data_IF_625432386221
#
_entry.id   IF_625432386221
#
_cell.length_a   1.000
_cell.length_b   1.000
_cell.length_c   1.000
_cell.angle_alpha   90.00
_cell.angle_beta   90.00
_cell.angle_gamma   90.00
#
_symmetry.space_group_name_H-M   'P 1'
#
loop_
_entity.id
_entity.type
_entity.pdbx_description
1 polymer ?
#
# COMPACT_ATOMS: atom_id res chain seq x y z
N UNK A 1 -21.72 55.08 13.21
CA UNK A 1 -20.52 54.95 12.55
C UNK A 1 -20.39 53.24 12.42
N UNK A 2 -20.14 52.80 10.79
CA UNK A 2 -20.16 51.62 10.86
C UNK A 2 -18.94 51.03 11.66
N UNK A 3 -19.29 49.58 11.91
CA UNK A 3 -17.65 49.04 12.97
C UNK A 3 -16.67 48.52 11.82
N UNK A 4 -16.01 48.92 12.11
CA UNK A 4 -14.27 48.51 11.35
C UNK A 4 -14.42 47.09 11.87
N UNK A 5 -13.31 46.52 10.76
CA UNK A 5 -12.73 45.02 11.20
C UNK A 5 -11.31 45.32 12.01
N UNK A 6 -11.31 44.52 12.66
CA UNK A 6 -10.28 44.30 13.59
C UNK A 6 -10.74 45.47 15.19
N UNK A 7 -11.95 45.74 15.02
CA UNK A 7 -12.40 46.48 16.23
C UNK A 7 -12.40 45.68 17.27
N UNK A 8 -11.92 46.51 18.49
CA UNK A 8 -11.88 45.56 20.23
C UNK A 8 -13.50 45.31 20.11
N UNK A 9 -13.61 44.19 20.76
CA UNK A 9 -15.44 44.03 20.92
C UNK A 9 -15.26 44.02 22.15
N UNK A 10 -16.01 44.93 23.16
CA UNK A 10 -16.52 44.67 24.77
C UNK A 10 -18.24 44.36 25.13
N UNK A 11 -17.94 43.75 25.77
CA UNK A 11 -19.11 43.35 26.74
C UNK A 11 -19.23 44.51 28.21
N UNK A 12 -20.35 44.40 28.34
CA UNK A 12 -20.93 45.13 29.74
C UNK A 12 -19.82 44.93 30.91
N UNK A 13 -19.21 43.64 31.02
CA UNK A 13 -18.27 43.30 31.61
C UNK A 13 -16.84 42.91 31.87
N UNK A 14 -16.06 43.00 30.34
CA UNK A 14 -14.73 42.85 29.80
C UNK A 14 -14.95 42.78 28.52
N UNK A 15 -13.55 43.23 27.52
CA UNK A 15 -13.46 42.71 26.75
C UNK A 15 -13.34 41.33 25.95
N UNK A 16 -14.26 40.81 25.03
CA UNK A 16 -14.09 39.23 24.74
C UNK A 16 -13.59 39.16 23.30
N UNK A 17 -12.87 39.68 22.35
CA UNK A 17 -12.36 39.45 21.17
C UNK A 17 -12.31 40.95 19.94
N UNK A 18 -12.43 40.45 19.06
CA UNK A 18 -12.06 41.28 17.78
C UNK A 18 -12.98 40.74 16.88
N UNK A 19 -13.75 42.15 15.77
CA UNK A 19 -14.85 41.99 14.60
C UNK A 19 -13.44 41.09 13.48
N UNK A 20 -13.96 40.48 13.03
CA UNK A 20 -12.94 39.22 12.06
C UNK A 20 -14.01 39.99 10.57
N UNK A 21 -15.29 39.47 10.55
CA UNK A 21 -15.99 39.61 9.50
C UNK A 21 -17.16 40.43 9.17
N UNK A 22 -17.89 40.91 8.84
CA UNK A 22 -19.19 41.50 8.91
C UNK A 22 -20.26 41.12 7.68
N UNK A 23 -21.90 40.62 8.53
CA UNK A 23 -22.61 40.74 7.43
C UNK A 23 -23.06 41.62 7.19
N UNK A 24 -23.99 41.77 5.48
CA UNK A 24 -24.52 42.57 5.18
C UNK A 24 -25.79 42.22 4.93
N UNK A 25 -26.96 42.19 5.17
CA UNK A 25 -28.28 41.80 4.14
C UNK A 25 -28.41 42.30 2.71
N UNK A 26 -28.34 41.98 2.17
CA UNK A 26 -28.40 42.19 0.52
C UNK A 26 -29.69 42.82 0.32
N UNK A 27 -30.85 42.86 0.97
CA UNK A 27 -31.87 43.50 1.12
C UNK A 27 -31.95 45.11 1.06
N UNK A 28 -31.84 45.28 2.46
CA UNK A 28 -31.43 46.97 3.28
C UNK A 28 -30.41 47.66 3.04
N UNK A 29 -29.49 46.41 2.47
CA UNK A 29 -27.80 46.95 2.21
C UNK A 29 -27.23 47.79 3.53
N UNK A 30 -27.69 47.30 4.60
CA UNK A 30 -27.29 47.25 5.89
C UNK A 30 -26.48 46.07 6.86
N UNK A 31 -25.77 46.83 7.63
CA UNK A 31 -24.74 45.62 8.13
C UNK A 31 -25.77 44.71 8.94
N UNK A 32 -26.12 43.63 9.18
CA UNK A 32 -27.08 42.84 10.18
C UNK A 32 -26.35 42.20 11.25
N UNK A 33 -25.12 41.89 10.31
CA UNK A 33 -24.46 41.15 11.80
C UNK A 33 -23.05 41.20 11.88
N UNK A 34 -22.40 41.06 13.07
CA UNK A 34 -20.80 41.04 13.06
C UNK A 34 -20.54 39.72 13.53
N UNK A 35 -19.27 39.27 13.41
CA UNK A 35 -18.93 37.81 13.21
C UNK A 35 -17.65 38.25 14.54
N UNK A 36 -17.28 38.07 15.41
CA UNK A 36 -16.83 38.31 17.06
C UNK A 36 -15.48 37.11 17.28
N UNK A 37 -14.12 37.14 16.72
CA UNK A 37 -13.95 36.35 16.80
C UNK A 37 -13.49 36.49 18.61
N UNK A 38 -13.47 35.14 19.46
CA UNK A 38 -13.27 35.42 20.71
C UNK A 38 -11.61 34.27 21.45
N UNK A 39 -10.77 35.23 21.00
CA UNK A 39 -9.12 34.82 21.13
C UNK A 39 -9.19 32.87 21.77
N UNK A 40 -9.56 31.62 21.07
CA UNK A 40 -9.90 30.30 21.10
C UNK A 40 -10.89 29.83 21.82
N UNK A 41 -12.12 30.67 21.70
CA UNK A 41 -13.93 30.22 21.63
C UNK A 41 -14.41 29.79 20.71
N UNK A 42 -13.62 29.97 19.36
CA UNK A 42 -14.33 30.48 18.31
C UNK A 42 -15.01 31.25 17.32
N UNK A 43 -15.46 31.72 16.66
CA UNK A 43 -16.49 32.91 15.91
C UNK A 43 -17.55 32.79 16.42
N UNK A 44 -18.52 34.05 16.97
CA UNK A 44 -19.92 34.31 17.22
C UNK A 44 -20.42 35.62 16.23
N UNK A 45 -21.71 34.58 16.05
CA UNK A 45 -22.29 35.92 15.36
C UNK A 45 -23.10 36.91 16.53
N UNK A 46 -22.71 37.99 16.28
CA UNK A 46 -23.65 39.55 16.42
C UNK A 46 -24.42 39.90 15.89
N UNK A 47 -25.91 40.15 16.22
CA UNK A 47 -26.97 40.89 15.74
C UNK A 47 -25.93 42.49 16.09
N UNK A 48 -26.50 43.50 15.20
CA UNK A 48 -26.16 45.11 15.11
C UNK A 48 -26.50 45.55 16.40
N UNK A 49 -28.25 45.02 16.40
CA UNK A 49 -29.26 45.23 17.43
C UNK A 49 -28.81 44.95 18.90
N UNK A 50 -27.46 44.23 19.14
CA UNK A 50 -26.65 44.35 20.33
C UNK A 50 -25.42 45.23 20.44
N UNK A 51 -25.63 45.99 19.54
CA UNK A 51 -24.74 46.88 19.36
C UNK A 51 -24.66 48.26 19.97
N UNK A 52 -24.30 48.52 21.62
CA UNK A 52 -24.94 49.99 21.53
C UNK A 52 -23.78 51.32 20.83
N UNK A 53 -22.47 51.07 21.18
CA UNK A 53 -21.79 52.18 20.70
C UNK A 53 -20.88 51.92 19.84
N UNK A 54 -20.21 52.36 18.81
CA UNK A 54 -19.79 52.10 17.53
C UNK A 54 -18.59 53.41 17.64
N UNK A 55 -17.09 53.56 17.81
CA UNK A 55 -16.04 54.09 18.44
C UNK A 55 -15.04 54.25 17.45
N UNK A 56 -13.97 54.67 17.10
CA UNK A 56 -13.18 54.63 16.53
C UNK A 56 -12.13 53.01 17.30
N UNK A 57 -12.08 51.64 16.41
CA UNK A 57 -11.46 50.73 16.62
C UNK A 57 -12.44 50.04 18.15
N UNK A 58 -12.92 50.27 18.18
CA UNK A 58 -14.06 49.85 19.53
C UNK A 58 -15.55 49.48 19.23
N UNK A 59 -15.89 47.88 19.40
CA UNK A 59 -16.96 48.30 19.30
C UNK A 59 -17.67 47.78 21.03
N UNK A 60 -19.15 48.50 21.53
CA UNK A 60 -19.55 48.05 22.46
C UNK A 60 -20.71 47.66 22.87
N UNK A 61 -20.88 46.22 23.14
CA UNK A 61 -22.08 45.77 23.22
C UNK A 61 -23.16 45.65 24.61
N UNK A 62 -24.11 45.92 24.53
CA UNK A 62 -24.69 46.00 25.49
C UNK A 62 -25.19 44.49 26.35
N UNK A 63 -24.17 43.45 26.02
CA UNK A 63 -25.11 42.25 26.71
C UNK A 63 -23.64 41.66 27.61
N UNK A 64 -23.77 41.26 28.19
CA UNK A 64 -22.73 40.17 29.39
C UNK A 64 -21.53 39.53 27.90
N UNK A 65 -20.82 38.93 28.69
CA UNK A 65 -19.88 38.27 27.71
C UNK A 65 -20.12 36.67 27.38
N UNK A 66 -20.93 36.63 28.61
CA UNK A 66 -21.44 34.83 28.64
C UNK A 66 -22.70 34.69 27.85
N UNK A 67 -23.63 36.14 27.38
CA UNK A 67 -24.54 35.77 26.70
C UNK A 67 -24.01 35.46 25.19
N UNK A 68 -22.65 36.52 24.82
CA UNK A 68 -22.47 36.05 23.39
C UNK A 68 -21.71 35.02 23.21
N UNK A 69 -20.97 34.44 24.32
CA UNK A 69 -20.51 32.67 24.20
C UNK A 69 -21.74 31.60 23.82
N UNK A 70 -23.01 32.20 24.41
CA UNK A 70 -24.07 31.30 24.08
C UNK A 70 -24.92 31.10 22.79
N UNK A 71 -24.09 32.68 22.13
CA UNK A 71 -25.16 32.91 20.38
C UNK A 71 -24.39 31.69 19.74
N UNK A 72 -24.90 31.56 18.45
CA UNK A 72 -24.71 30.72 17.21
C UNK A 72 -23.50 30.84 17.43
N UNK A 73 -22.51 29.56 16.73
CA UNK A 73 -21.51 29.96 16.47
C UNK A 73 -21.35 29.92 14.79
N UNK A 74 -20.32 30.96 14.16
CA UNK A 74 -20.55 31.33 12.62
C UNK A 74 -19.84 30.33 12.32
N UNK A 75 -20.98 29.69 11.27
CA UNK A 75 -20.69 28.70 9.96
C UNK A 75 -20.55 29.65 8.82
N UNK A 76 -19.32 29.36 8.20
CA UNK A 76 -18.20 30.21 7.60
C UNK A 76 -19.62 29.51 5.94
N UNK A 77 -19.93 28.45 5.67
CA UNK A 77 -20.69 27.04 4.55
C UNK A 77 -22.21 28.63 4.36
N UNK A 78 -22.34 29.25 5.09
CA UNK A 78 -23.59 30.02 5.28
C UNK A 78 -23.95 30.96 4.29
N UNK A 79 -21.99 31.56 4.31
CA UNK A 79 -22.19 32.58 3.34
C UNK A 79 -21.42 32.98 1.78
N UNK A 80 -21.34 34.16 1.50
CA UNK A 80 -20.40 33.96 0.34
C UNK A 80 -19.88 35.43 0.49
N UNK A 81 -18.49 35.55 -0.34
CA UNK A 81 -17.89 37.03 -0.04
C UNK A 81 -18.69 38.11 -1.25
N UNK A 82 -18.53 38.69 -1.24
CA UNK A 82 -18.99 39.88 -1.83
C UNK A 82 -18.17 39.99 -3.53
N UNK A 83 -16.73 39.25 -3.28
CA UNK A 83 -15.93 39.04 -4.49
C UNK A 83 -16.61 38.15 -4.99
N UNK A 84 -17.67 36.52 -4.37
CA UNK A 84 -17.89 36.10 -5.33
C UNK A 84 -19.23 36.12 -6.00
N UNK A 85 -19.98 37.10 -5.16
CA UNK A 85 -21.26 37.63 -5.54
C UNK A 85 -21.47 39.19 -6.00
N UNK A 86 -21.75 39.67 -7.20
CA UNK A 86 -21.80 40.93 -7.34
C UNK A 86 -23.16 41.66 -6.68
N UNK A 87 -23.25 42.38 -5.61
CA UNK A 87 -24.55 42.91 -5.30
C UNK A 87 -24.08 44.67 -5.71
N UNK A 88 -25.74 44.88 -7.08
CA UNK A 88 -25.45 46.01 -7.42
C UNK A 88 -25.35 47.14 -5.96
N UNK A 89 -25.26 48.73 -6.10
CA UNK A 89 -24.81 49.51 -5.64
C UNK A 89 -24.25 49.41 -3.51
N UNK A 90 -23.81 47.67 -3.87
CA UNK A 90 -23.35 47.79 -2.10
C UNK A 90 -22.29 48.38 -1.97
N UNK A 91 -21.59 48.84 -2.92
CA UNK A 91 -20.02 50.10 -2.52
C UNK A 91 -19.98 51.08 -2.18
N UNK A 92 -21.45 52.03 -2.71
CA UNK A 92 -22.21 52.89 -2.58
C UNK A 92 -22.60 53.76 -0.96
N UNK A 93 -23.03 52.34 -0.34
CA UNK A 93 -23.66 52.46 1.31
C UNK A 93 -22.91 51.55 2.49
N UNK A 94 -22.28 51.11 1.96
CA UNK A 94 -20.92 49.98 2.71
C UNK A 94 -19.33 50.70 3.16
N UNK A 95 -19.04 51.24 3.83
CA UNK A 95 -17.63 51.99 3.91
C UNK A 95 -17.19 50.75 4.75
N UNK A 96 -16.67 49.40 4.54
CA UNK A 96 -15.95 48.82 5.57
C UNK A 96 -14.76 48.51 4.66
N UNK A 97 -13.43 49.17 5.10
CA UNK A 97 -11.67 48.99 4.64
C UNK A 97 -11.35 48.00 5.67
N UNK A 98 -10.24 47.25 4.38
CA UNK A 98 -10.42 46.08 4.32
C UNK A 98 -10.38 44.71 4.69
N UNK A 99 -11.39 44.02 4.66
CA UNK A 99 -11.42 42.22 4.73
C UNK A 99 -13.63 41.74 4.49
N UNK A 100 -13.33 40.42 4.69
CA UNK A 100 -14.52 39.79 3.92
C UNK A 100 -15.57 40.13 4.98
N UNK A 101 -16.43 40.97 3.92
CA UNK A 101 -17.24 41.14 3.56
C UNK A 101 -18.50 40.27 3.53
N UNK A 102 -19.31 39.43 4.06
CA UNK A 102 -20.10 38.23 3.78
C UNK A 102 -21.79 38.83 3.86
N UNK A 103 -22.06 38.24 2.79
CA UNK A 103 -23.87 37.86 2.12
C UNK A 103 -24.38 36.38 2.35
N UNK A 104 -25.13 36.41 3.10
CA UNK A 104 -26.17 34.88 3.14
C UNK A 104 -26.43 34.47 2.27
N UNK A 105 -26.00 33.12 1.73
CA UNK A 105 -26.17 31.99 0.58
C UNK A 105 -27.32 32.13 0.51
N UNK A 106 -27.72 32.45 -0.85
CA UNK A 106 -29.21 32.34 -1.33
C UNK A 106 -29.99 30.93 -1.22
N UNK A 107 -31.26 30.71 -0.43
CA UNK A 107 -31.74 29.79 -0.21
C UNK A 107 -31.69 28.38 -0.80
N UNK A 108 -32.19 29.24 -2.38
CA UNK A 108 -33.42 29.00 -3.34
C UNK A 108 -31.64 28.41 -3.87
N UNK A 109 -30.85 28.10 -4.12
CA UNK A 109 -29.27 27.88 -4.57
C UNK A 109 -29.09 26.56 -3.62
N UNK A 110 -29.55 26.61 -2.51
CA UNK A 110 -29.57 25.06 -1.70
C UNK A 110 -30.29 24.09 -2.00
N UNK A 111 -29.58 23.01 -2.31
CA UNK A 111 -30.33 21.89 -2.36
C UNK A 111 -30.84 21.56 -3.69
N UNK A 112 -30.35 22.43 -5.11
CA UNK A 112 -30.53 22.39 -6.23
C UNK A 112 -31.00 20.84 -6.76
N UNK A 113 -32.07 19.97 -6.90
CA UNK A 113 -32.10 18.44 -6.91
C UNK A 113 -31.75 18.25 -8.46
N UNK A 114 -31.55 19.47 -9.43
CA UNK A 114 -31.32 19.65 -10.72
C UNK A 114 -29.78 19.24 -10.90
N UNK A 115 -29.25 19.85 -10.22
CA UNK A 115 -27.54 19.72 -10.23
C UNK A 115 -27.36 18.18 -9.60
N UNK A 116 -27.90 17.98 -8.61
CA UNK A 116 -27.72 16.36 -7.89
C UNK A 116 -27.57 15.41 -9.02
N UNK A 117 -29.10 15.36 -9.82
CA UNK A 117 -29.53 14.88 -11.07
C UNK A 117 -28.35 14.33 -11.79
N UNK A 118 -27.91 16.00 -12.17
CA UNK A 118 -26.64 15.56 -13.73
C UNK A 118 -25.46 15.32 -13.02
N UNK A 119 -25.19 15.72 -11.74
CA UNK A 119 -23.71 15.09 -11.26
C UNK A 119 -24.04 13.78 -11.12
N UNK A 120 -24.65 13.11 -10.26
CA UNK A 120 -24.97 11.44 -10.51
C UNK A 120 -25.49 10.61 -12.01
N UNK A 121 -25.60 11.49 -12.49
CA UNK A 121 -25.75 11.04 -14.43
C UNK A 121 -24.83 10.95 -14.67
N UNK A 122 -23.36 12.35 -14.52
CA UNK A 122 -21.94 12.08 -15.09
C UNK A 122 -21.54 11.01 -14.69
N UNK A 123 -21.53 11.08 -12.89
CA UNK A 123 -20.90 9.79 -12.76
C UNK A 123 -21.55 8.55 -13.18
N UNK A 124 -22.66 8.02 -13.78
CA UNK A 124 -23.00 6.90 -14.07
C UNK A 124 -22.89 6.72 -15.51
N UNK A 125 -22.59 7.51 -16.17
CA UNK A 125 -21.96 7.48 -17.81
C UNK A 125 -20.40 7.57 -17.45
N UNK A 126 -19.69 7.78 -16.36
CA UNK A 126 -18.31 7.77 -16.33
C UNK A 126 -17.72 6.87 -15.99
N UNK A 127 -18.29 5.98 -14.75
CA UNK A 127 -18.35 4.79 -14.64
C UNK A 127 -18.78 3.75 -15.86
N UNK A 128 -19.49 3.79 -16.53
CA UNK A 128 -20.08 2.59 -18.03
C UNK A 128 -18.58 3.06 -18.61
N UNK A 129 -17.74 4.05 -18.79
CA UNK A 129 -16.57 4.42 -19.61
C UNK A 129 -15.58 3.76 -19.11
N UNK A 130 -15.46 4.43 -18.11
CA UNK A 130 -14.48 3.86 -17.46
C UNK A 130 -14.37 2.73 -17.07
N UNK A 131 -15.38 2.06 -16.93
CA UNK A 131 -15.30 0.27 -16.44
C UNK A 131 -14.38 -0.88 -17.39
N UNK A 132 -15.31 -0.70 -18.58
CA UNK A 132 -14.70 -1.25 -19.54
C UNK A 132 -13.00 -1.11 -20.10
N UNK A 133 -12.31 0.23 -19.95
CA UNK A 133 -11.27 0.71 -19.87
C UNK A 133 -10.13 0.19 -19.00
N UNK A 134 -10.48 0.39 -17.58
CA UNK A 134 -9.91 0.12 -16.59
C UNK A 134 -9.89 -1.92 -16.09
N UNK A 135 -10.90 -2.08 -16.58
CA UNK A 135 -11.32 -3.60 -16.45
C UNK A 135 -10.29 -5.05 -17.22
N UNK A 136 -9.73 -4.44 -18.33
CA UNK A 136 -8.27 -4.90 -19.25
C UNK A 136 -7.51 -5.02 -18.53
N UNK A 137 -7.31 -3.81 -18.00
CA UNK A 137 -5.64 -2.94 -17.33
C UNK A 137 -5.99 -4.11 -16.31
N UNK A 138 -6.56 -3.67 -15.34
CA UNK A 138 -6.83 -4.35 -14.09
C UNK A 138 -6.57 -6.11 -14.19
N UNK A 139 -7.34 -6.59 -15.34
CA UNK A 139 -7.32 -7.94 -15.36
C UNK A 139 -6.05 -8.39 -15.70
N UNK A 140 -5.69 -8.00 -16.35
CA UNK A 140 -3.73 -8.23 -17.10
C UNK A 140 -2.59 -8.40 -15.94
N UNK A 141 -3.17 -6.99 -15.22
CA UNK A 141 -2.29 -6.86 -13.93
C UNK A 141 -2.58 -8.16 -13.30
N UNK A 142 -3.64 -8.13 -12.60
CA UNK A 142 -3.74 -9.32 -12.06
C UNK A 142 -3.68 -10.71 -12.02
N UNK A 143 -3.85 -10.88 -13.68
CA UNK A 143 -3.25 -12.46 -14.09
C UNK A 143 -2.07 -13.27 -13.41
N UNK A 144 -1.20 -12.79 -13.04
CA UNK A 144 0.09 -13.76 -12.60
C UNK A 144 -0.42 -13.94 -11.39
N UNK A 145 -1.64 -13.54 -10.42
CA UNK A 145 -1.84 -14.01 -9.20
C UNK A 145 -2.64 -14.97 -9.11
N UNK A 146 -3.23 -15.31 -10.39
CA UNK A 146 -4.30 -16.51 -10.49
C UNK A 146 -3.97 -17.48 -11.67
N UNK A 147 -2.30 -17.39 -12.31
CA UNK A 147 -2.21 -18.75 -13.28
C UNK A 147 -1.64 -19.38 -12.27
N UNK A 148 -1.63 -20.87 -12.39
CA UNK A 148 -1.40 -22.17 -11.40
C UNK A 148 0.36 -21.93 -11.64
N UNK A 149 0.67 -22.65 -10.85
CA UNK A 149 2.59 -23.15 -10.99
C UNK A 149 2.55 -24.12 -12.16
N UNK A 150 3.65 -23.25 -12.96
CA UNK A 150 4.02 -24.84 -14.00
C UNK A 150 4.71 -25.62 -13.10
N UNK A 151 3.96 -27.30 -13.41
CA UNK A 151 4.73 -28.03 -12.89
C UNK A 151 5.18 -29.07 -13.80
N UNK A 152 5.66 -28.79 -14.61
CA UNK A 152 6.11 -29.21 -15.85
C UNK A 152 7.22 -30.35 -15.71
N UNK A 153 7.73 -31.52 -16.24
CA UNK A 153 8.84 -31.92 -16.14
C UNK A 153 9.73 -31.61 -17.01
N UNK A 154 11.20 -31.15 -16.69
CA UNK A 154 12.24 -30.25 -17.58
C UNK A 154 13.26 -31.57 -17.56
N UNK A 155 13.85 -31.61 -18.07
CA UNK A 155 14.88 -33.08 -18.34
C UNK A 155 16.44 -31.83 -18.16
N UNK A 156 16.72 -32.31 -17.68
CA UNK A 156 18.25 -31.26 -16.72
C UNK A 156 19.82 -32.21 -17.28
N UNK A 157 19.49 -33.12 -17.40
CA UNK A 157 20.69 -33.63 -17.50
C UNK A 157 20.81 -35.52 -17.61
N UNK A 158 22.10 -36.07 -17.23
CA UNK A 158 21.76 -37.54 -17.01
C UNK A 158 23.00 -37.95 -15.55
N UNK A 159 22.15 -39.25 -14.93
CA UNK A 159 23.08 -39.16 -13.66
C UNK A 159 24.59 -39.62 -14.06
N UNK A 160 24.97 -40.16 -14.92
CA UNK A 160 26.82 -40.28 -15.34
C UNK A 160 27.46 -39.23 -15.13
N UNK A 161 26.65 -38.18 -14.98
CA UNK A 161 28.06 -37.18 -14.57
C UNK A 161 28.19 -37.01 -12.91
N UNK A 162 27.72 -37.69 -12.55
CA UNK A 162 27.38 -37.97 -10.96
C UNK A 162 28.19 -39.50 -10.91
N UNK A 163 30.09 -38.96 -10.66
CA UNK A 163 30.48 -40.09 -10.34
C UNK A 163 30.67 -41.03 -8.53
N UNK A 164 30.98 -39.98 -7.64
CA UNK A 164 31.16 -39.70 -6.21
C UNK A 164 29.54 -39.85 -5.21
N UNK A 165 29.48 -40.62 -4.66
CA UNK A 165 28.58 -40.24 -3.59
C UNK A 165 28.86 -39.07 -2.40
N UNK A 166 27.55 -38.53 -1.91
CA UNK A 166 27.20 -37.61 -1.04
C UNK A 166 28.50 -35.70 -1.79
N UNK A 167 28.51 -35.84 -3.01
CA UNK A 167 29.25 -35.32 -3.93
C UNK A 167 27.94 -34.25 -4.76
N UNK A 168 28.26 -33.00 -4.01
CA UNK A 168 26.78 -31.89 -4.79
C UNK A 168 27.49 -31.69 -6.33
N UNK A 169 26.54 -32.23 -7.77
CA UNK A 169 27.09 -31.74 -9.28
C UNK A 169 25.88 -30.90 -9.26
N UNK A 170 26.66 -29.71 -9.89
CA UNK A 170 25.71 -28.69 -10.60
C UNK A 170 25.01 -29.20 -11.87
N UNK A 171 23.91 -29.02 -12.49
CA UNK A 171 23.27 -28.77 -13.18
C UNK A 171 22.59 -27.91 -13.82
N UNK A 172 22.86 -27.06 -15.15
CA UNK A 172 22.09 -26.00 -15.43
C UNK A 172 21.37 -26.20 -16.42
N UNK A 173 20.02 -25.80 -16.69
CA UNK A 173 19.03 -25.58 -17.65
C UNK A 173 18.23 -24.13 -18.11
N UNK A 174 18.13 -23.94 -18.85
CA UNK A 174 17.18 -22.51 -19.40
C UNK A 174 15.97 -22.85 -19.01
N UNK A 175 15.67 -21.59 -18.51
CA UNK A 175 13.64 -21.50 -18.29
C UNK A 175 13.32 -20.57 -18.78
N UNK A 176 12.18 -20.75 -20.07
CA UNK A 176 11.44 -19.76 -20.50
C UNK A 176 10.57 -19.10 -19.75
N UNK A 177 11.17 -17.69 -19.71
CA UNK A 177 9.81 -16.89 -18.59
C UNK A 177 9.37 -16.06 -19.44
N UNK A 178 8.33 -15.94 -19.16
CA UNK A 178 6.88 -14.71 -19.91
C UNK A 178 6.16 -14.05 -18.98
N UNK A 179 6.93 -12.88 -18.64
CA UNK A 179 6.50 -11.87 -17.56
C UNK A 179 4.99 -11.71 -18.66
N UNK A 180 4.30 -10.53 -18.28
CA UNK A 180 3.54 -10.05 -18.15
C UNK A 180 3.83 -9.00 -19.58
N UNK A 181 4.76 -7.83 -19.03
CA UNK A 181 5.25 -6.68 -19.97
C UNK A 181 6.37 -6.74 -20.59
N UNK A 182 7.48 -8.03 -20.46
CA UNK A 182 8.64 -8.22 -20.73
C UNK A 182 8.61 -9.20 -22.19
N UNK A 183 9.56 -9.37 -22.82
CA UNK A 183 9.67 -10.44 -23.74
C UNK A 183 10.25 -11.38 -23.23
N UNK A 184 9.58 -12.93 -23.74
CA UNK A 184 10.24 -13.77 -23.20
C UNK A 184 11.14 -14.02 -23.54
N UNK A 185 12.15 -14.31 -21.97
CA UNK A 185 13.42 -14.27 -21.86
C UNK A 185 13.67 -15.67 -21.19
N UNK A 186 14.85 -16.15 -21.86
CA UNK A 186 15.59 -17.65 -21.22
C UNK A 186 16.57 -17.45 -20.13
N UNK A 187 16.41 -17.63 -18.97
CA UNK A 187 16.98 -18.09 -17.91
C UNK A 187 17.42 -18.75 -17.55
N UNK A 188 19.07 -18.15 -17.64
CA UNK A 188 19.92 -20.13 -16.71
C UNK A 188 19.49 -20.07 -15.13
N UNK A 189 19.12 -21.37 -14.98
CA UNK A 189 18.96 -21.75 -13.57
C UNK A 189 19.77 -22.90 -13.38
N UNK A 190 20.01 -23.51 -12.38
CA UNK A 190 20.50 -24.45 -11.88
C UNK A 190 20.14 -25.30 -10.69
N UNK A 191 20.41 -26.35 -10.75
CA UNK A 191 19.81 -27.66 -9.41
C UNK A 191 21.15 -28.48 -9.28
N UNK A 192 21.25 -28.33 -8.03
CA UNK A 192 21.95 -29.39 -7.54
C UNK A 192 21.63 -30.83 -7.24
N UNK A 193 22.79 -31.50 -7.43
CA UNK A 193 21.87 -33.41 -7.69
C UNK A 193 23.04 -33.47 -6.86
N UNK A 194 23.02 -34.77 -5.74
CA UNK A 194 23.73 -35.62 -5.22
C UNK A 194 23.60 -36.83 -5.09
N UNK A 195 24.33 -38.16 -5.46
CA UNK A 195 24.00 -39.31 -5.20
C UNK A 195 24.25 -40.16 -4.04
N UNK A 196 23.05 -39.85 -3.02
CA UNK A 196 22.99 -39.70 -1.35
C UNK A 196 23.29 -41.39 -0.80
N UNK A 197 24.01 -41.26 0.03
CA UNK A 197 24.52 -42.75 0.45
C UNK A 197 23.17 -42.74 1.74
N UNK A 198 22.77 -43.79 2.28
CA UNK A 198 21.57 -44.32 2.97
C UNK A 198 21.57 -42.98 4.25
N UNK A 199 22.66 -42.79 4.24
CA UNK A 199 22.75 -42.03 6.02
C UNK A 199 22.32 -40.53 5.35
N UNK A 200 22.93 -39.90 4.51
CA UNK A 200 22.29 -38.69 4.01
C UNK A 200 21.11 -38.85 3.83
N UNK A 201 20.29 -39.33 2.85
CA UNK A 201 18.94 -40.06 2.61
C UNK A 201 18.04 -39.87 4.06
N UNK A 202 18.73 -40.96 4.96
CA UNK A 202 18.36 -40.60 6.04
C UNK A 202 17.82 -39.46 6.65
N UNK A 203 18.73 -38.19 6.82
CA UNK A 203 18.95 -36.94 7.31
C UNK A 203 18.26 -35.83 6.63
N UNK A 204 17.47 -36.42 4.62
CA UNK A 204 16.73 -35.32 4.12
C UNK A 204 15.52 -36.21 4.43
N UNK A 205 15.18 -37.25 3.84
CA UNK A 205 13.69 -37.53 4.57
C UNK A 205 13.64 -37.97 5.59
N UNK A 206 14.14 -37.83 6.73
CA UNK A 206 13.52 -38.95 8.13
C UNK A 206 12.73 -39.88 8.38
N UNK A 207 12.78 -40.51 7.57
CA UNK A 207 11.95 -42.12 7.12
C UNK A 207 10.97 -41.84 6.83
N UNK A 208 10.61 -40.50 6.19
CA UNK A 208 9.18 -40.18 5.37
C UNK A 208 9.65 -40.06 3.92
N UNK A 209 8.60 -40.67 2.81
CA UNK A 209 8.81 -39.78 1.93
C UNK A 209 8.32 -38.20 1.56
N UNK A 210 8.96 -37.83 0.66
CA UNK A 210 9.02 -36.10 0.44
C UNK A 210 7.69 -35.84 -0.41
N UNK A 211 6.40 -35.38 -0.01
CA UNK A 211 5.75 -34.83 -1.10
C UNK A 211 5.46 -33.46 -1.34
N UNK A 212 5.45 -33.37 -2.33
CA UNK A 212 5.68 -31.74 -2.91
C UNK A 212 4.21 -31.53 -3.45
N UNK A 213 3.07 -30.27 -2.86
CA UNK A 213 1.70 -29.70 -3.87
C UNK A 213 1.95 -28.24 -4.29
N UNK A 214 0.66 -28.58 -5.02
CA UNK A 214 0.46 -27.15 -5.34
C UNK A 214 -0.31 -26.04 -4.68
N UNK A 215 -0.07 -24.98 -5.75
CA UNK A 215 -1.06 -24.31 -4.59
C UNK A 215 -1.86 -24.27 -3.61
N UNK A 216 -3.24 -25.33 -4.10
CA UNK A 216 -4.12 -25.43 -3.87
C UNK A 216 -4.18 -26.87 -2.89
N UNK A 217 -3.08 -27.07 -2.40
CA UNK A 217 -2.69 -28.15 -1.38
C UNK A 217 -2.64 -29.69 -1.98
N UNK A 218 -2.32 -29.73 -3.57
CA UNK A 218 -2.85 -31.02 -4.42
C UNK A 218 -1.58 -31.41 -4.49
N UNK A 219 -1.11 -33.02 -4.18
CA UNK A 219 0.00 -33.72 -4.27
C UNK A 219 0.31 -33.46 -5.65
N UNK A 220 1.37 -33.22 -6.42
CA UNK A 220 2.49 -32.77 -7.66
C UNK A 220 2.90 -34.23 -7.76
N UNK A 221 3.72 -34.45 -6.75
CA UNK A 221 5.25 -35.46 -7.04
C UNK A 221 5.50 -35.89 -5.52
N UNK A 222 5.62 -36.96 -5.36
CA UNK A 222 6.44 -37.76 -4.41
C UNK A 222 7.64 -38.35 -4.54
N UNK A 223 8.66 -37.29 -3.79
CA UNK A 223 10.64 -38.03 -3.67
C UNK A 223 10.42 -39.40 -3.05
N UNK A 224 10.44 -40.56 -3.83
CA UNK A 224 10.74 -41.66 -2.61
C UNK A 224 11.94 -41.98 -1.40
N UNK A 225 12.05 -41.80 -0.83
CA UNK A 225 13.59 -41.67 0.42
C UNK A 225 14.09 -43.08 -0.25
N UNK A 226 13.84 -43.99 -0.63
CA UNK A 226 14.76 -45.68 -1.21
C UNK A 226 15.50 -44.81 -2.65
N UNK A 227 15.24 -43.97 -3.12
CA UNK A 227 15.56 -44.12 -4.28
C UNK A 227 17.24 -43.14 -3.99
N UNK A 228 18.35 -43.11 -4.23
CA UNK A 228 19.36 -42.69 -4.06
C UNK A 228 20.05 -41.38 -4.44
N UNK A 229 18.71 -40.51 -4.93
CA UNK A 229 19.03 -39.18 -5.43
C UNK A 229 18.44 -38.15 -5.38
N UNK A 230 18.93 -36.64 -4.46
CA UNK A 230 18.45 -36.01 -4.17
C UNK A 230 18.56 -34.34 -4.74
N UNK A 231 17.73 -34.01 -5.44
CA UNK A 231 17.83 -32.35 -6.15
C UNK A 231 17.48 -31.51 -4.94
N UNK A 232 18.52 -30.28 -5.09
CA UNK A 232 18.56 -29.32 -4.25
C UNK A 232 18.48 -28.16 -5.29
N UNK A 233 17.54 -26.93 -4.98
CA UNK A 233 17.43 -25.65 -5.45
C UNK A 233 18.80 -24.91 -5.75
N UNK A 234 19.00 -24.50 -6.61
CA UNK A 234 20.45 -23.32 -6.63
C UNK A 234 20.65 -22.54 -5.91
N UNK A 235 19.02 -22.03 -5.35
CA UNK A 235 18.91 -20.64 -4.50
C UNK A 235 19.36 -21.13 -2.65
N UNK A 236 19.95 -20.22 -2.43
CA UNK A 236 20.15 -20.39 -0.90
C UNK A 236 18.74 -19.59 -0.24
N UNK A 237 18.33 -20.60 0.98
CA UNK A 237 17.43 -20.29 1.68
C UNK A 237 17.23 -18.57 2.50
N UNK A 238 18.32 -18.23 2.82
CA UNK A 238 19.05 -16.65 3.52
C UNK A 238 18.05 -15.62 1.95
N UNK A 239 18.54 -15.01 0.78
CA UNK A 239 18.12 -13.98 0.22
C UNK A 239 18.32 -14.56 -0.96
N UNK A 240 18.26 -15.99 -1.33
CA UNK A 240 17.88 -16.42 -2.67
C UNK A 240 19.24 -16.32 -3.64
N UNK A 241 20.67 -16.14 -2.87
CA UNK A 241 21.93 -16.17 -3.90
C UNK A 241 22.37 -17.49 -4.53
N UNK A 242 22.79 -17.82 -5.33
CA UNK A 242 23.51 -19.11 -5.91
C UNK A 242 24.84 -19.23 -5.02
N UNK A 243 24.69 -20.84 -4.29
CA UNK A 243 25.77 -21.49 -3.29
C UNK A 243 26.51 -22.34 -4.59
N UNK A 244 27.84 -22.86 -4.18
CA UNK A 244 28.75 -23.63 -4.34
C UNK A 244 28.74 -24.89 -3.43
N UNK A 245 29.05 -26.22 -3.87
CA UNK A 245 30.03 -26.85 -3.11
C UNK A 245 31.34 -27.15 -3.47
N UNK A 246 31.94 -27.19 -1.81
CA UNK A 246 33.32 -26.79 -1.55
C UNK A 246 33.72 -27.71 -0.41
N UNK A 247 35.60 -28.09 -0.54
CA UNK A 247 35.94 -28.35 0.53
C UNK A 247 36.38 -27.35 1.83
N UNK A 248 35.05 -27.18 2.65
CA UNK A 248 35.32 -26.62 3.87
C UNK A 248 36.84 -26.91 4.77
N UNK A 249 37.38 -26.16 5.46
CA UNK A 249 38.99 -26.16 6.14
C UNK A 249 38.61 -27.55 7.02
N UNK A 250 37.46 -27.24 8.06
CA UNK A 250 37.62 -28.00 9.44
C UNK A 250 36.11 -28.95 8.78
N UNK A 251 35.39 -28.34 8.18
CA UNK A 251 33.54 -29.54 8.23
C UNK A 251 33.85 -30.36 6.79
N UNK A 252 34.96 -30.58 5.82
CA UNK A 252 35.16 -31.13 4.75
C UNK A 252 34.14 -30.57 3.44
N UNK A 253 33.27 -31.48 2.98
CA UNK A 253 32.77 -31.21 1.67
C UNK A 253 31.33 -30.97 2.17
N UNK A 254 30.96 -29.33 1.81
CA UNK A 254 29.81 -28.64 2.20
C UNK A 254 29.42 -28.11 1.11
N UNK A 255 27.85 -27.87 1.03
CA UNK A 255 27.12 -26.58 -0.06
C UNK A 255 27.84 -25.32 1.37
N UNK A 256 28.71 -24.26 0.11
CA UNK A 256 28.71 -22.73 0.89
C UNK A 256 28.07 -21.64 -0.06
N UNK A 257 27.10 -20.81 0.45
CA UNK A 257 26.76 -19.56 0.20
C UNK A 257 27.74 -18.32 0.27
N UNK A 258 28.63 -18.05 -0.59
CA UNK A 258 29.34 -17.19 -0.45
C UNK A 258 28.51 -15.62 -0.09
N UNK A 259 27.69 -15.25 -0.31
CA UNK A 259 26.86 -13.84 0.55
C UNK A 259 26.85 -13.54 1.73
N UNK A 260 26.65 -14.91 2.43
CA UNK A 260 26.70 -14.19 4.13
C UNK A 260 27.11 -15.79 4.89
N UNK A 261 27.72 -16.34 4.08
CA UNK A 261 28.46 -17.34 4.53
C UNK A 261 27.70 -18.67 5.19
N UNK A 262 26.44 -18.90 4.65
CA UNK A 262 25.80 -20.19 5.03
C UNK A 262 26.18 -21.17 4.80
N UNK A 263 26.46 -22.18 5.31
CA UNK A 263 27.13 -23.33 5.51
C UNK A 263 26.27 -24.63 5.39
N UNK A 264 26.07 -25.61 4.82
CA UNK A 264 25.02 -26.43 4.42
C UNK A 264 25.69 -28.19 4.42
N UNK A 265 25.37 -29.09 4.74
CA UNK A 265 26.07 -30.52 5.09
C UNK A 265 25.18 -30.44 3.63
N UNK A 266 26.06 -32.44 3.30
CA UNK A 266 25.43 -32.77 2.19
C UNK A 266 23.68 -33.30 2.01
N UNK A 267 23.13 -33.32 3.19
CA UNK A 267 21.95 -33.33 3.24
C UNK A 267 21.18 -31.98 3.33
N UNK A 268 22.15 -30.94 2.68
CA UNK A 268 21.62 -29.80 2.99
C UNK A 268 21.07 -28.69 4.14
N UNK A 269 21.33 -29.39 5.56
CA UNK A 269 21.02 -29.17 6.74
C UNK A 269 22.13 -27.97 6.86
N UNK A 270 21.71 -26.50 7.61
CA UNK A 270 22.35 -25.35 7.62
C UNK A 270 23.62 -26.35 9.41
N UNK A 271 24.92 -25.91 8.51
CA UNK A 271 25.65 -25.75 9.55
C UNK A 271 26.07 -24.79 10.43
N UNK A 272 25.76 -23.71 9.57
CA UNK A 272 26.55 -22.40 10.02
C UNK A 272 25.53 -21.18 9.00
N UNK A 273 25.72 -20.03 9.46
CA UNK A 273 25.45 -18.79 9.05
C UNK A 273 24.12 -18.66 9.11
N UNK A 274 23.13 -17.35 8.26
CA UNK A 274 22.32 -16.90 8.60
C UNK A 274 20.78 -17.63 8.24
N UNK A 275 21.26 -18.74 7.80
CA UNK A 275 20.09 -19.29 6.98
C UNK A 275 18.51 -19.57 7.85
N UNK A 276 17.90 -19.40 7.29
CA UNK A 276 16.68 -19.46 8.62
C UNK A 276 15.75 -21.08 8.23
N UNK A 277 16.58 -22.08 7.47
CA UNK A 277 15.93 -23.14 6.78
C UNK A 277 17.03 -24.68 5.96
N UNK A 278 17.00 -25.70 5.84
CA UNK A 278 17.58 -26.12 5.02
C UNK A 278 17.25 -26.39 3.07
N UNK A 279 18.56 -26.38 2.88
CA UNK A 279 17.89 -26.23 1.47
C UNK A 279 17.16 -26.80 0.72
N UNK A 280 16.51 -26.10 -0.36
CA UNK A 280 15.21 -26.45 -0.55
C UNK A 280 15.53 -27.60 -1.88
N UNK A 281 14.74 -28.82 -1.63
CA UNK A 281 14.84 -29.81 -1.90
C UNK A 281 13.50 -30.38 -3.22
N UNK A 282 14.08 -30.51 -4.84
CA UNK A 282 13.26 -30.38 -5.48
C UNK A 282 12.56 -31.81 -5.47
N UNK A 283 11.57 -32.00 -6.60
CA UNK A 283 10.92 -33.04 -7.07
C UNK A 283 12.09 -33.23 -8.01
N UNK A 284 12.26 -34.90 -7.94
CA UNK A 284 13.62 -35.08 -9.21
C UNK A 284 12.65 -36.86 -9.71
N UNK A 285 12.83 -36.82 -10.90
CA UNK A 285 12.98 -38.19 -11.51
C UNK A 285 13.83 -38.75 -12.38
N UNK A 286 14.26 -40.19 -11.94
CA UNK A 286 15.19 -40.21 -12.63
C UNK A 286 15.05 -41.81 -13.65
N UNK A 287 14.97 -41.25 -15.16
CA UNK A 287 14.67 -43.03 -15.78
C UNK A 287 15.50 -43.82 -15.85
N UNK A 288 15.09 -44.88 -16.33
CA UNK A 288 15.96 -46.40 -16.42
C UNK A 288 17.49 -45.87 -17.21
N UNK A 289 17.46 -45.10 -18.50
CA UNK A 289 18.73 -44.17 -19.21
C UNK A 289 19.61 -44.01 -18.47
N UNK A 290 19.47 -43.65 -17.51
CA UNK A 290 20.08 -42.13 -16.31
C UNK A 290 19.58 -41.40 -16.34
N UNK A 291 18.38 -40.79 -17.52
CA UNK A 291 18.25 -39.55 -17.54
C UNK A 291 17.35 -38.64 -16.48
N UNK A 292 17.76 -37.73 -15.81
CA UNK A 292 17.31 -36.70 -15.16
C UNK A 292 16.81 -35.62 -15.47
N UNK A 293 15.25 -36.11 -14.22
CA UNK A 293 14.40 -35.13 -14.63
C UNK A 293 13.54 -34.18 -13.55
N UNK A 294 13.40 -32.75 -13.33
CA UNK A 294 13.03 -32.37 -12.23
C UNK A 294 11.60 -31.72 -12.88
N UNK A 295 10.64 -30.95 -11.80
CA UNK A 295 10.31 -29.91 -11.61
C UNK A 295 10.67 -28.54 -11.04
N UNK A 296 10.58 -27.67 -11.49
CA UNK A 296 11.36 -26.36 -11.19
C UNK A 296 10.08 -25.52 -10.29
N UNK A 297 10.87 -25.68 -9.11
CA UNK A 297 10.42 -25.32 -7.92
C UNK A 297 10.82 -23.63 -7.32
N UNK A 298 10.40 -23.07 -6.98
CA UNK A 298 11.18 -21.81 -6.31
C UNK A 298 10.17 -21.54 -4.85
N UNK A 299 10.80 -21.11 -3.82
CA UNK A 299 10.31 -21.09 -2.79
C UNK A 299 10.92 -19.46 -2.07
N UNK A 300 10.07 -19.28 -1.22
CA UNK A 300 10.39 -17.60 -0.55
C UNK A 300 11.62 -17.85 0.22
N UNK A 301 12.79 -17.26 0.08
CA UNK A 301 13.95 -16.61 0.71
C UNK A 301 13.48 -16.35 1.73
N UNK A 302 14.24 -15.70 3.26
CA UNK A 302 14.25 -15.21 4.28
C UNK A 302 13.23 -15.88 5.35
N UNK A 303 12.56 -16.85 4.57
CA UNK A 303 11.88 -17.74 5.99
C UNK A 303 11.70 -18.92 6.54
N UNK A 304 11.47 -19.03 7.85
CA UNK A 304 11.06 -20.74 8.15
C UNK A 304 10.69 -21.83 7.42
N UNK A 305 9.86 -20.79 7.43
CA UNK A 305 8.22 -21.54 6.32
C UNK A 305 9.21 -21.91 4.82
N UNK A 306 8.74 -23.27 3.91
CA UNK A 306 9.18 -23.69 2.62
C UNK A 306 8.01 -23.21 1.93
N UNK A 307 7.73 -21.86 1.44
CA UNK A 307 6.53 -21.50 0.70
C UNK A 307 7.05 -20.99 -0.56
N UNK A 308 6.06 -21.81 -1.41
CA UNK A 308 6.57 -22.31 -2.81
C UNK A 308 5.90 -20.78 -3.54
N UNK A 309 7.11 -20.02 -4.47
CA UNK A 309 6.37 -19.00 -5.16
C UNK A 309 6.14 -19.30 -6.68
N UNK A 310 7.23 -20.17 -7.73
CA UNK A 310 6.62 -20.57 -8.65
C UNK A 310 6.53 -22.37 -8.69
#
# INVERSE_FOLDING_TARGET
MQPQLKSKVRCTDREIGEVTKVVVDPLSHEISHIVVSMNGSGERQVAMASVRHVTEGTVELGTASTDVLSLPPFKRDDYVTTHEVEIAHLEEKVHVTPGEVLVPFPELEKNVKRRTFFMNFTHAIGFLIGLPIAFPILRYLMKPMYVPFDNSWLKIGNVGKIKQNDIGVQFKYKRKVKEAYMPEAEIEKNVWILKATPAVLEQVYQGKDMEFRNASGLPVWTNKKDIPYVAFSGKCPHLGCGYKWRQHKVLGQVFLCPCHLSIYDAAGKVLDGPAPRPLDSLPIKVSAGGDVEIIDMEFKAGTKAQIRII
#
